data_IF_553154775194
#
_entry.id   IF_553154775194
#
_cell.length_a   1.000
_cell.length_b   1.000
_cell.length_c   1.000
_cell.angle_alpha   90.00
_cell.angle_beta   90.00
_cell.angle_gamma   90.00
#
_symmetry.space_group_name_H-M   'P 1'
#
loop_
_entity.id
_entity.type
_entity.pdbx_description
1 polymer ?
#
# COMPACT_ATOMS: atom_id res chain seq x y z
N UNK A 1 17.33 -12.54 -22.29
CA UNK A 1 16.18 -13.17 -21.93
C UNK A 1 15.05 -11.33 -21.77
N UNK A 2 13.83 -11.97 -22.37
CA UNK A 2 13.08 -10.65 -22.00
C UNK A 2 12.65 -10.61 -20.20
N UNK A 3 12.51 -8.58 -19.50
CA UNK A 3 12.03 -8.46 -18.32
C UNK A 3 11.05 -9.73 -17.63
N UNK A 4 10.36 -10.04 -18.31
CA UNK A 4 9.00 -11.14 -17.88
C UNK A 4 9.82 -11.77 -17.79
N UNK A 5 10.33 -12.65 -19.01
CA UNK A 5 10.95 -14.08 -18.97
C UNK A 5 11.72 -14.19 -17.93
N UNK A 6 12.31 -13.42 -17.60
CA UNK A 6 13.95 -13.65 -16.21
C UNK A 6 13.02 -13.83 -15.20
N UNK A 7 12.47 -12.75 -14.78
CA UNK A 7 11.36 -12.86 -13.47
C UNK A 7 11.27 -13.73 -13.36
N UNK A 8 9.99 -14.85 -14.03
CA UNK A 8 9.39 -15.89 -13.97
C UNK A 8 10.18 -17.32 -13.78
N UNK A 9 11.13 -16.89 -14.71
CA UNK A 9 12.21 -18.13 -14.35
C UNK A 9 12.92 -18.00 -13.46
N UNK A 10 12.84 -17.04 -13.00
CA UNK A 10 13.95 -16.95 -11.41
C UNK A 10 12.59 -17.77 -10.43
N UNK A 11 11.68 -17.17 -10.13
CA UNK A 11 10.46 -17.61 -9.24
C UNK A 11 10.34 -18.87 -9.48
N UNK A 12 11.06 -20.08 -10.54
CA UNK A 12 11.15 -21.09 -10.69
C UNK A 12 12.10 -21.81 -10.33
N UNK A 13 12.92 -21.38 -9.62
CA UNK A 13 14.42 -21.44 -9.18
C UNK A 13 15.20 -22.03 -10.14
N UNK A 14 15.30 -21.23 -11.44
CA UNK A 14 16.06 -21.36 -12.88
C UNK A 14 16.88 -20.31 -13.12
N UNK A 15 18.14 -20.26 -12.98
CA UNK A 15 19.58 -19.54 -13.47
C UNK A 15 19.03 -18.66 -14.74
N UNK A 16 18.55 -17.39 -14.45
CA UNK A 16 18.46 -16.43 -15.39
C UNK A 16 19.80 -15.53 -16.17
N UNK A 17 19.18 -14.94 -16.93
CA UNK A 17 20.86 -14.12 -18.01
C UNK A 17 21.36 -12.73 -16.62
N UNK A 18 20.50 -12.52 -16.27
CA UNK A 18 20.66 -11.87 -15.24
C UNK A 18 20.12 -12.07 -13.34
N UNK A 19 20.67 -11.55 -12.64
CA UNK A 19 19.57 -11.27 -11.48
C UNK A 19 18.73 -10.00 -11.85
N UNK A 20 17.20 -10.92 -11.31
CA UNK A 20 15.91 -9.79 -11.64
C UNK A 20 15.93 -8.64 -10.91
N UNK A 21 15.34 -7.35 -11.33
CA UNK A 21 15.43 -6.03 -10.57
C UNK A 21 14.08 -5.44 -10.50
N UNK A 22 13.53 -5.98 -8.53
CA UNK A 22 12.23 -4.96 -8.56
C UNK A 22 12.36 -4.07 -7.59
N UNK A 23 12.31 -2.76 -7.57
CA UNK A 23 12.92 -1.34 -7.03
C UNK A 23 11.91 -0.96 -7.02
N UNK A 24 11.68 0.06 -5.77
CA UNK A 24 10.74 1.24 -5.44
C UNK A 24 11.73 2.60 -5.20
N UNK A 25 11.23 3.94 -5.39
CA UNK A 25 11.75 5.34 -4.76
C UNK A 25 10.90 5.57 -4.15
N UNK A 26 11.77 6.65 -3.11
CA UNK A 26 11.21 7.32 -2.44
C UNK A 26 10.27 8.84 -3.21
N UNK A 27 9.30 9.27 -2.62
CA UNK A 27 8.84 10.61 -3.89
C UNK A 27 9.91 11.42 -4.26
N UNK A 28 10.75 11.65 -3.56
CA UNK A 28 11.73 13.01 -3.39
C UNK A 28 12.79 12.70 -4.52
N UNK A 29 13.16 11.53 -4.38
CA UNK A 29 14.06 10.92 -5.48
C UNK A 29 13.59 10.70 -6.90
N UNK A 30 12.31 10.28 -7.27
CA UNK A 30 11.69 10.15 -7.79
C UNK A 30 10.97 10.96 -8.95
N UNK A 31 11.34 12.46 -8.01
CA UNK A 31 10.48 13.57 -8.57
C UNK A 31 12.20 14.38 -9.59
N UNK A 32 13.36 14.09 -8.18
CA UNK A 32 14.40 14.40 -9.33
C UNK A 32 14.94 13.68 -10.68
N UNK A 33 14.29 12.53 -10.60
CA UNK A 33 14.79 11.29 -11.52
C UNK A 33 13.91 11.64 -12.81
N UNK A 34 12.59 11.88 -12.77
CA UNK A 34 11.66 12.16 -13.74
C UNK A 34 11.82 13.40 -14.00
N UNK A 35 12.51 14.61 -13.50
CA UNK A 35 12.81 15.53 -14.28
C UNK A 35 14.05 15.67 -14.87
N UNK A 36 15.26 14.82 -14.42
CA UNK A 36 15.91 14.85 -15.34
C UNK A 36 16.01 13.54 -16.93
N UNK A 37 15.02 12.93 -16.38
CA UNK A 37 14.78 11.50 -17.44
C UNK A 37 13.69 12.25 -18.51
N UNK A 38 13.20 13.29 -17.99
CA UNK A 38 11.79 13.86 -18.86
C UNK A 38 10.72 12.67 -18.67
N UNK A 39 10.18 11.82 -17.84
CA UNK A 39 9.50 10.69 -17.11
C UNK A 39 8.67 11.84 -15.97
N UNK A 40 7.53 10.89 -16.28
CA UNK A 40 6.43 11.18 -15.19
C UNK A 40 6.52 10.98 -13.95
N UNK A 41 6.52 12.10 -13.39
CA UNK A 41 6.21 11.68 -11.94
C UNK A 41 4.73 11.74 -11.18
N UNK A 42 4.46 10.23 -11.31
CA UNK A 42 2.86 9.68 -10.87
C UNK A 42 3.49 9.66 -9.21
N UNK A 43 2.28 10.26 -8.58
CA UNK A 43 2.23 9.75 -7.36
C UNK A 43 1.03 9.81 -6.76
N UNK A 44 0.55 7.73 -6.74
CA UNK A 44 -0.95 7.48 -6.87
C UNK A 44 -1.48 7.81 -5.31
N UNK A 45 -2.82 7.73 -5.16
CA UNK A 45 -3.28 7.63 -3.76
C UNK A 45 -3.79 6.70 -3.04
N UNK A 46 -2.75 6.15 -2.62
CA UNK A 46 -2.88 4.19 -2.22
C UNK A 46 -2.40 4.54 -0.75
N UNK A 47 -2.36 3.61 0.24
CA UNK A 47 -1.50 3.80 1.53
C UNK A 47 -0.20 3.42 1.62
N UNK A 48 0.40 2.59 0.22
CA UNK A 48 1.86 2.05 -0.05
C UNK A 48 2.02 2.59 -1.35
N UNK A 49 1.64 4.02 -1.67
CA UNK A 49 2.11 4.35 -3.11
C UNK A 49 3.06 4.33 -3.23
N UNK A 50 4.02 4.13 -2.75
CA UNK A 50 5.41 4.25 -3.66
C UNK A 50 5.78 2.89 -4.73
N UNK A 51 4.72 2.07 -3.78
CA UNK A 51 5.01 0.85 -4.50
C UNK A 51 4.27 0.46 -5.71
N UNK A 52 3.13 1.09 -6.14
CA UNK A 52 2.68 1.26 -7.63
C UNK A 52 2.64 2.56 -7.83
N UNK A 53 3.82 3.14 -7.90
CA UNK A 53 3.77 4.82 -8.56
C UNK A 53 5.20 4.23 -9.32
N UNK A 54 5.63 5.45 -10.05
CA UNK A 54 6.83 6.28 -10.71
C UNK A 54 7.00 4.70 -11.69
N UNK A 55 6.19 4.51 -12.63
CA UNK A 55 6.56 3.19 -13.10
C UNK A 55 7.62 3.15 -14.46
N UNK A 56 7.21 4.45 -14.89
CA UNK A 56 7.92 4.41 -16.32
C UNK A 56 9.58 5.05 -15.76
N UNK A 57 9.85 5.29 -14.83
CA UNK A 57 11.14 6.01 -14.21
C UNK A 57 11.72 4.75 -13.96
N UNK A 58 10.74 3.90 -12.48
CA UNK A 58 11.64 2.19 -12.91
C UNK A 58 11.93 1.20 -13.84
N UNK A 59 10.99 1.29 -14.65
CA UNK A 59 11.49 0.70 -15.95
C UNK A 59 12.35 1.24 -16.85
N UNK A 60 12.66 2.18 -17.16
CA UNK A 60 14.00 2.98 -17.78
C UNK A 60 15.33 2.73 -17.10
N UNK A 61 14.79 2.38 -15.71
CA UNK A 61 16.19 2.50 -14.53
C UNK A 61 16.47 0.77 -14.72
N UNK A 62 15.42 -0.17 -15.22
CA UNK A 62 15.86 -1.58 -15.75
C UNK A 62 14.84 -2.57 -14.51
N UNK A 63 13.88 -1.87 -14.12
CA UNK A 63 13.03 -2.98 -13.43
C UNK A 63 12.06 -4.43 -14.01
N UNK A 64 12.05 -5.01 -13.96
CA UNK A 64 11.98 -6.22 -14.23
C UNK A 64 10.49 -6.77 -14.18
N UNK A 65 9.75 -6.28 -13.37
CA UNK A 65 8.41 -6.03 -13.07
C UNK A 65 7.62 -4.62 -12.82
N UNK A 66 6.51 -5.22 -12.84
CA UNK A 66 5.65 -3.50 -12.59
C UNK A 66 4.75 -4.37 -11.55
N UNK A 67 4.83 -3.08 -10.21
CA UNK A 67 4.08 -2.90 -9.40
C UNK A 67 2.55 -2.70 -9.51
N UNK A 68 1.39 -3.70 -8.95
CA UNK A 68 0.25 -3.38 -8.92
C UNK A 68 -0.48 -3.04 -7.50
N UNK A 69 -1.64 -2.43 -7.17
CA UNK A 69 -2.06 -2.63 -5.79
C UNK A 69 -3.54 -1.61 -5.83
N UNK A 70 -4.29 -1.79 -4.57
CA UNK A 70 -5.05 -0.79 -4.28
C UNK A 70 -5.06 0.99 -4.49
N UNK A 71 -5.81 1.49 -5.04
CA UNK A 71 -6.02 3.36 -4.96
C UNK A 71 -7.00 3.43 -3.45
N UNK A 72 -6.82 4.56 -3.15
CA UNK A 72 -8.04 4.99 -2.06
C UNK A 72 -9.41 4.98 -2.83
N UNK A 73 -10.43 4.80 -2.26
CA UNK A 73 -11.84 5.18 -2.99
C UNK A 73 -11.87 5.70 -3.79
N UNK A 74 -12.94 6.20 -4.92
CA UNK A 74 -12.91 7.30 -5.62
C UNK A 74 -13.92 8.38 -4.66
N UNK A 75 -14.64 8.10 -4.16
CA UNK A 75 -15.76 9.30 -3.46
C UNK A 75 -15.03 9.15 -1.88
N UNK A 76 -13.84 8.92 -1.64
CA UNK A 76 -13.37 8.72 -0.19
C UNK A 76 -11.71 8.86 -0.65
N UNK A 77 -11.28 9.78 -1.34
CA UNK A 77 -9.51 10.01 -1.59
C UNK A 77 -9.36 10.83 -0.29
N UNK A 78 -7.69 9.88 -0.34
CA UNK A 78 -7.01 11.13 0.99
C UNK A 78 -7.19 12.78 0.90
N UNK A 79 -7.13 13.53 2.00
CA UNK A 79 -7.47 14.54 2.02
C UNK A 79 -7.22 15.28 3.09
N UNK A 80 -6.80 16.62 2.69
CA UNK A 80 -5.61 17.82 3.27
C UNK A 80 -7.09 18.65 4.36
N UNK A 81 -6.66 18.77 5.44
CA UNK A 81 -7.59 19.50 6.59
C UNK A 81 -6.69 20.03 7.68
N UNK A 82 -6.62 21.44 7.66
CA UNK A 82 -5.98 22.21 8.87
C UNK A 82 -4.10 21.34 8.95
N UNK A 83 -3.65 21.45 7.33
CA UNK A 83 -2.29 20.88 7.81
C UNK A 83 -2.47 19.54 8.02
N UNK A 84 -3.00 18.78 8.14
CA UNK A 84 -3.33 17.09 8.43
C UNK A 84 -3.71 16.27 7.30
N UNK A 85 -3.33 15.24 6.85
CA UNK A 85 -3.68 14.46 6.10
C UNK A 85 -4.64 13.35 6.62
N UNK A 86 -5.70 12.98 5.91
CA UNK A 86 -7.03 12.33 6.14
C UNK A 86 -7.18 11.07 5.35
N UNK A 87 -6.92 9.78 5.57
CA UNK A 87 -7.33 8.70 4.88
C UNK A 87 -8.88 8.37 5.21
N UNK A 88 -9.46 7.52 4.11
CA UNK A 88 -10.47 6.35 4.34
C UNK A 88 -10.75 5.78 5.28
N UNK A 89 -9.60 5.13 6.12
CA UNK A 89 -9.93 4.34 7.02
C UNK A 89 -10.29 5.15 8.60
N UNK A 90 -9.51 7.14 8.33
CA UNK A 90 -10.00 7.69 9.46
C UNK A 90 -8.64 7.98 10.11
N UNK A 91 -7.41 7.49 9.57
CA UNK A 91 -6.10 7.82 9.77
C UNK A 91 -6.13 9.29 9.83
N UNK A 92 -4.91 9.74 11.27
CA UNK A 92 -4.80 11.53 10.57
C UNK A 92 -2.96 11.51 10.88
N UNK A 93 -2.85 11.98 9.42
CA UNK A 93 -1.66 11.66 9.99
C UNK A 93 -1.11 13.30 9.75
N UNK A 94 0.81 13.46 10.60
CA UNK A 94 1.40 14.50 10.56
C UNK A 94 2.57 14.21 9.39
N UNK A 95 2.73 15.36 8.35
CA UNK A 95 4.42 15.86 7.99
C UNK A 95 5.35 15.84 8.89
N UNK A 96 5.89 14.66 9.28
CA UNK A 96 7.22 14.52 10.07
C UNK A 96 8.51 14.43 9.20
N UNK A 97 9.50 15.64 8.88
CA UNK A 97 10.48 15.75 7.66
C UNK A 97 9.78 15.23 6.29
N UNK A 98 10.56 14.33 6.18
CA UNK A 98 10.32 13.57 5.00
C UNK A 98 9.08 12.69 4.89
N UNK A 99 8.05 12.24 6.21
CA UNK A 99 7.50 11.41 6.26
C UNK A 99 5.95 11.95 6.96
N UNK A 100 4.93 11.40 6.25
CA UNK A 100 3.92 10.95 6.80
C UNK A 100 3.20 10.49 8.01
N UNK A 101 3.68 10.76 9.54
CA UNK A 101 3.38 10.08 10.60
C UNK A 101 1.79 10.24 10.91
N UNK A 102 1.32 9.00 11.37
CA UNK A 102 -0.06 8.52 12.09
C UNK A 102 -0.08 9.26 13.79
N UNK A 103 -1.15 10.09 13.75
CA UNK A 103 -1.45 11.23 15.28
C UNK A 103 -2.61 10.23 15.71
N UNK A 104 -3.61 10.25 14.83
CA UNK A 104 -4.41 9.83 15.29
C UNK A 104 -4.93 8.50 14.40
N UNK A 105 -5.08 7.62 15.61
CA UNK A 105 -6.52 6.48 14.55
C UNK A 105 -7.55 6.08 14.96
N UNK A 106 -8.29 5.04 13.89
CA UNK A 106 -9.85 5.20 14.71
C UNK A 106 -9.74 4.40 15.74
N UNK A 107 -9.21 3.64 16.15
CA UNK A 107 -9.56 2.79 17.11
C UNK A 107 -8.32 2.81 18.34
N UNK A 108 -7.35 4.16 18.34
CA UNK A 108 -6.50 4.92 19.76
C UNK A 108 -7.77 4.10 21.18
N UNK A 109 -8.44 3.89 21.16
CA UNK A 109 -9.44 4.24 22.56
C UNK A 109 -10.24 2.97 22.70
N UNK A 110 -9.87 1.96 21.85
CA UNK A 110 -10.87 0.73 21.46
C UNK A 110 -10.28 -0.33 23.04
N UNK A 111 -11.78 -0.55 23.78
CA UNK A 111 -11.72 -1.18 24.59
C UNK A 111 -12.62 -2.55 24.63
N UNK A 112 -13.93 -2.39 24.01
CA UNK A 112 -14.83 -3.71 23.78
C UNK A 112 -14.93 -4.28 22.02
N UNK A 113 -15.63 -5.06 22.25
CA UNK A 113 -15.96 -5.74 21.25
C UNK A 113 -17.28 -5.29 20.03
N UNK A 114 -18.04 -4.29 20.70
CA UNK A 114 -18.78 -3.51 20.36
C UNK A 114 -18.57 -2.70 19.18
N UNK A 115 -17.31 -1.27 19.80
CA UNK A 115 -16.49 -0.87 19.22
C UNK A 115 -15.66 -1.04 17.82
N UNK A 116 -15.42 -2.27 18.30
CA UNK A 116 -14.32 -2.88 16.77
C UNK A 116 -15.89 -3.18 15.85
N UNK A 117 -16.93 -3.72 15.84
CA UNK A 117 -17.71 -3.81 15.40
C UNK A 117 -18.62 -2.81 15.10
N UNK A 118 -18.75 -1.70 15.80
CA UNK A 118 -18.98 -0.43 15.34
C UNK A 118 -18.01 0.08 13.83
N UNK A 119 -17.08 -0.21 13.75
CA UNK A 119 -16.13 0.12 12.95
C UNK A 119 -16.35 -0.30 11.51
N UNK A 120 -16.56 1.04 10.63
CA UNK A 120 -16.53 0.17 9.37
C UNK A 120 -15.09 0.25 8.33
N UNK A 121 -15.05 -0.79 8.21
CA UNK A 121 -13.82 -0.93 7.19
C UNK A 121 -14.34 -0.34 5.61
N UNK A 122 -13.05 0.73 4.92
CA UNK A 122 -13.81 0.94 3.76
C UNK A 122 -14.08 0.06 2.75
N UNK A 123 -14.76 -0.40 1.60
CA UNK A 123 -15.11 -0.94 0.68
C UNK A 123 -13.80 -1.51 0.12
N UNK A 124 -13.45 -2.98 -0.05
CA UNK A 124 -12.65 -3.32 -1.38
C UNK A 124 -12.47 -3.39 -2.01
N UNK A 125 -13.78 -3.67 -2.70
CA UNK A 125 -14.33 -3.47 -4.12
C UNK A 125 -14.78 -2.00 -4.49
N UNK A 126 -14.49 -0.39 -4.01
CA UNK A 126 -15.05 0.31 -3.78
C UNK A 126 -14.54 1.33 -5.95
N UNK A 127 -16.09 2.00 -6.28
CA UNK A 127 -15.67 2.11 -7.36
C UNK A 127 -14.18 3.01 -7.58
N UNK A 128 -13.01 2.28 -8.84
CA UNK A 128 -12.02 3.57 -8.77
C UNK A 128 -10.83 2.89 -8.02
N UNK A 129 -11.36 1.68 -7.18
CA UNK A 129 -10.09 0.81 -6.40
C UNK A 129 -8.73 0.36 -7.42
N UNK A 130 -9.33 -0.28 -8.03
CA UNK A 130 -8.59 -1.12 -9.19
C UNK A 130 -8.58 -0.91 -10.47
N UNK A 131 -8.65 0.74 -10.90
CA UNK A 131 -8.86 1.16 -12.39
C UNK A 131 -7.45 1.37 -12.96
N UNK A 132 -6.33 1.30 -11.67
CA UNK A 132 -4.61 2.06 -11.97
C UNK A 132 -4.35 0.41 -11.79
N UNK A 133 -4.80 -0.41 -11.64
CA UNK A 133 -4.10 -2.19 -11.70
C UNK A 133 -4.75 -2.63 -12.85
N UNK A 134 -6.05 -2.40 -13.42
CA UNK A 134 -6.51 -2.89 -14.84
C UNK A 134 -5.57 -1.94 -15.79
N UNK A 135 -5.34 -1.05 -15.30
CA UNK A 135 -4.60 -0.12 -17.09
C UNK A 135 -3.63 -0.46 -17.07
N UNK A 136 -2.84 -0.70 -15.79
CA UNK A 136 -0.85 -1.24 -15.50
C UNK A 136 -0.86 -2.67 -16.09
N UNK A 137 -1.75 -3.76 -15.51
CA UNK A 137 -1.81 -4.96 -16.10
C UNK A 137 -2.02 -4.80 -17.82
N UNK A 138 -3.31 -4.08 -18.14
CA UNK A 138 -3.44 -3.93 -19.71
C UNK A 138 -2.33 -3.80 -20.33
N UNK A 139 -1.51 -2.55 -19.77
CA UNK A 139 -0.14 -2.20 -20.57
C UNK A 139 1.20 -3.11 -20.67
N UNK A 140 1.47 -3.58 -19.23
CA UNK A 140 2.66 -4.16 -19.00
C UNK A 140 3.03 -5.72 -19.44
N UNK A 141 1.86 -6.34 -18.82
CA UNK A 141 1.69 -8.06 -18.73
C UNK A 141 2.15 -8.57 -19.63
N UNK A 142 2.20 -8.04 -21.24
CA UNK A 142 3.32 -8.95 -22.43
C UNK A 142 4.99 -8.67 -22.10
N UNK A 143 5.25 -7.22 -21.66
CA UNK A 143 6.55 -7.40 -21.63
C UNK A 143 7.37 -7.55 -20.02
N UNK A 144 6.27 -7.17 -18.96
CA UNK A 144 7.17 -7.28 -17.29
C UNK A 144 6.27 -8.45 -16.59
N UNK A 145 6.89 -8.84 -15.55
CA UNK A 145 5.79 -9.71 -14.90
C UNK A 145 4.97 -8.82 -13.92
N UNK A 146 3.55 -9.00 -13.40
CA UNK A 146 3.10 -7.78 -12.80
C UNK A 146 3.23 -8.26 -11.58
N UNK A 147 3.55 -7.27 -10.33
CA UNK A 147 3.27 -7.72 -8.80
C UNK A 147 2.21 -7.58 -8.47
N UNK A 148 1.67 -7.68 -7.41
CA UNK A 148 -0.07 -7.42 -7.05
C UNK A 148 1.06 -7.45 -5.85
N UNK A 149 0.46 -6.42 -4.98
CA UNK A 149 0.91 -5.85 -3.61
C UNK A 149 -0.05 -6.47 -2.58
N UNK A 150 0.27 -7.20 -1.76
CA UNK A 150 -0.27 -7.15 -0.59
C UNK A 150 -0.42 -6.18 0.66
N UNK A 151 -0.99 -5.07 0.97
CA UNK A 151 -0.79 -3.77 1.38
C UNK A 151 -1.53 -4.62 2.90
N UNK A 152 -0.72 -4.14 4.17
CA UNK A 152 -0.94 -3.72 5.45
C UNK A 152 -1.79 -5.35 5.45
N UNK A 153 -1.12 -6.29 5.78
CA UNK A 153 -1.55 -8.03 5.89
C UNK A 153 -2.25 -7.84 7.73
N UNK A 154 -2.76 -8.87 7.76
CA UNK A 154 -3.73 -9.13 9.03
C UNK A 154 -3.35 -8.55 10.53
N UNK A 155 -2.19 -8.38 10.75
CA UNK A 155 -1.36 -8.10 11.99
C UNK A 155 -1.38 -6.88 12.05
N UNK A 156 -0.38 -6.19 10.40
CA UNK A 156 -0.26 -5.00 10.37
C UNK A 156 -1.50 -4.19 10.27
N UNK A 157 -2.71 -4.42 9.89
CA UNK A 157 -3.89 -3.59 9.87
C UNK A 157 -4.92 -3.25 11.29
N UNK A 158 -4.38 -4.51 11.72
CA UNK A 158 -4.71 -4.48 12.82
C UNK A 158 -4.13 -3.59 14.04
N UNK A 159 -2.78 -3.92 13.94
CA UNK A 159 -2.31 -2.82 15.00
C UNK A 159 -2.18 -1.48 14.67
N UNK A 160 -2.30 -1.16 12.94
CA UNK A 160 -2.26 0.47 12.72
C UNK A 160 -3.85 0.90 13.54
N UNK A 161 -4.64 0.22 13.07
CA UNK A 161 -6.18 0.80 13.46
C UNK A 161 -6.11 0.82 15.30
N UNK A 162 -5.15 0.31 15.70
CA UNK A 162 -5.23 0.66 17.39
C UNK A 162 -4.10 1.79 18.35
N UNK A 163 -2.42 1.19 17.59
CA UNK A 163 -1.63 1.65 17.68
C UNK A 163 -0.52 0.37 18.14
N UNK A 164 0.41 0.63 17.94
CA UNK A 164 1.10 -1.27 18.27
C UNK A 164 1.82 -1.12 19.33
N UNK A 165 1.96 -0.49 20.25
CA UNK A 165 2.01 -0.31 21.87
C UNK A 165 0.83 -0.88 22.56
N UNK A 166 -0.41 -0.45 22.50
CA UNK A 166 -1.44 -0.53 22.88
C UNK A 166 -2.24 -1.97 22.44
N UNK A 167 -1.86 -2.46 21.20
CA UNK A 167 -2.13 -3.35 20.68
C UNK A 167 -1.81 -4.51 21.29
N UNK A 168 -0.36 -4.28 20.96
CA UNK A 168 0.68 -5.63 21.70
C UNK A 168 0.53 -5.81 22.68
N UNK A 169 0.08 -4.76 23.88
CA UNK A 169 -0.15 -5.08 25.86
C UNK A 169 -1.92 -5.75 26.04
N UNK A 170 -2.33 -5.18 25.00
CA UNK A 170 -3.87 -5.82 24.62
C UNK A 170 -4.02 -7.48 24.62
N UNK A 171 -3.14 -7.35 23.38
CA UNK A 171 -2.83 -9.00 23.19
C UNK A 171 -2.58 -9.52 24.19
N UNK A 172 -1.50 -9.28 24.54
CA UNK A 172 -0.87 -10.10 26.05
C UNK A 172 -2.03 -10.32 26.89
N UNK A 173 -2.80 -9.27 27.57
CA UNK A 173 -3.88 -9.43 28.03
C UNK A 173 -4.45 -9.91 27.78
N UNK A 174 -4.96 -10.69 26.47
CA UNK A 174 -6.23 -11.06 26.25
C UNK A 174 -7.23 -10.44 26.23
N UNK A 175 -7.33 -9.01 25.68
CA UNK A 175 -8.55 -8.11 25.62
C UNK A 175 -9.42 -9.09 24.71
N UNK A 176 -11.01 -8.93 25.00
CA UNK A 176 -11.69 -9.54 24.08
C UNK A 176 -11.85 -9.20 22.96
N UNK A 177 -11.56 -7.62 22.06
CA UNK A 177 -11.43 -6.98 21.45
C UNK A 177 -10.74 -7.36 20.41
N UNK A 178 -9.32 -8.16 20.97
CA UNK A 178 -7.74 -8.14 20.17
C UNK A 178 -8.44 -9.19 18.90
N UNK A 179 -9.10 -10.09 19.10
CA UNK A 179 -8.91 -11.56 18.09
C UNK A 179 -10.47 -11.12 17.47
N UNK A 180 -11.53 -10.41 17.70
CA UNK A 180 -12.31 -9.78 17.17
C UNK A 180 -11.92 -8.76 15.78
N UNK A 181 -10.82 -7.95 16.61
CA UNK A 181 -10.40 -6.60 15.54
C UNK A 181 -9.41 -7.62 14.15
N UNK A 182 -8.65 -8.83 14.66
CA UNK A 182 -7.77 -9.74 13.63
C UNK A 182 -9.05 -10.42 12.65
N UNK A 183 -10.39 -11.10 13.50
CA UNK A 183 -11.08 -11.70 12.67
C UNK A 183 -11.42 -10.60 11.55
N UNK A 184 -11.86 -9.42 12.14
CA UNK A 184 -12.39 -8.26 11.28
C UNK A 184 -11.68 -7.86 10.13
N UNK A 185 -10.42 -7.91 10.34
CA UNK A 185 -9.08 -7.89 9.29
C UNK A 185 -9.54 -8.73 8.39
N UNK A 186 -9.12 -10.11 8.88
CA UNK A 186 -8.56 -11.29 7.97
C UNK A 186 -10.49 -11.24 7.07
N UNK A 187 -11.42 -11.32 7.30
CA UNK A 187 -12.71 -10.80 6.47
C UNK A 187 -12.62 -9.75 5.52
N UNK A 188 -11.62 -9.08 6.11
CA UNK A 188 -12.06 -7.61 5.02
C UNK A 188 -11.12 -8.30 3.42
N UNK A 189 -11.10 -8.84 2.74
CA UNK A 189 -10.30 -8.93 1.34
C UNK A 189 -11.12 -8.68 -0.11
#
# INVERSE_FOLDING_TARGET
MSPRERFLITLNHKEPDRVPTFTNLTPQIAEKLGKKMNLPWEAEDSWLSTRISHTEILLELGNDAVGVGPLRAKYAPTRWEDGKLIDEFGFVYKRVGLYDEITKRPLADVETVEEVNKFKMPDPLAPGRWDLAEKQIRRYKENFAIVGYLETTIFELSWNLVGMEKFLMDLVMEKPYVLVLIDKVLEYQ
#
